data_IF_671955713581
#
_entry.id   IF_671955713581
#
_cell.length_a   1.000
_cell.length_b   1.000
_cell.length_c   1.000
_cell.angle_alpha   90.00
_cell.angle_beta   90.00
_cell.angle_gamma   90.00
#
_symmetry.space_group_name_H-M   'P 1'
#
loop_
_entity.id
_entity.type
_entity.pdbx_description
1 polymer ?
#
# COMPACT_ATOMS: atom_id res chain seq x y z
N UNK A 1 -17.88 10.45 -0.55
CA UNK A 1 -16.78 10.40 0.12
C UNK A 1 -16.86 10.72 1.52
N UNK A 2 -16.68 9.59 2.84
CA UNK A 2 -17.20 9.33 4.00
C UNK A 2 -15.66 8.90 4.58
N UNK A 3 -15.89 10.00 5.79
CA UNK A 3 -14.75 9.97 6.85
C UNK A 3 -15.51 9.50 8.00
N UNK A 4 -15.26 8.58 8.85
CA UNK A 4 -15.40 8.46 10.53
C UNK A 4 -14.38 9.24 11.51
N UNK A 5 -15.25 9.71 12.21
CA UNK A 5 -14.56 10.40 13.59
C UNK A 5 -14.81 9.74 14.61
N UNK A 6 -13.96 9.69 15.60
CA UNK A 6 -13.65 9.02 16.74
C UNK A 6 -13.70 10.20 18.06
N UNK A 7 -14.90 9.81 18.78
CA UNK A 7 -14.64 10.02 20.28
C UNK A 7 -13.83 9.03 21.64
N UNK A 8 -12.97 9.87 22.39
CA UNK A 8 -12.56 9.25 23.04
C UNK A 8 -12.85 8.91 24.09
N UNK A 9 -13.00 7.27 24.24
CA UNK A 9 -13.85 6.52 25.58
C UNK A 9 -12.62 5.79 26.68
N UNK A 10 -12.63 6.26 27.58
CA UNK A 10 -11.53 6.38 29.02
C UNK A 10 -12.05 4.86 29.01
N UNK A 11 -11.09 3.93 29.60
CA UNK A 11 -10.66 2.52 30.31
C UNK A 11 -11.99 2.50 31.40
N UNK A 12 -12.91 0.90 31.03
CA UNK A 12 -13.38 0.79 32.21
C UNK A 12 -13.31 -0.79 32.57
N UNK A 13 -12.44 -1.24 33.14
CA UNK A 13 -11.68 -3.01 33.62
C UNK A 13 -13.25 -3.31 34.36
N UNK A 14 -13.90 -4.33 33.62
CA UNK A 14 -14.79 -5.14 33.84
C UNK A 14 -13.68 -6.62 34.11
N UNK A 15 -13.44 -6.98 35.78
CA UNK A 15 -13.63 -8.52 35.89
C UNK A 15 -14.43 -9.71 35.46
N UNK A 16 -14.38 -10.35 34.94
CA UNK A 16 -15.11 -11.81 34.75
C UNK A 16 -14.41 -12.76 35.47
N UNK A 17 -15.35 -13.74 35.67
CA UNK A 17 -15.31 -14.86 36.69
C UNK A 17 -14.27 -16.41 36.62
N UNK A 18 -14.05 -16.64 37.02
CA UNK A 18 -13.47 -18.28 36.33
C UNK A 18 -14.54 -19.50 36.71
N UNK A 19 -14.51 -20.05 35.52
CA UNK A 19 -14.98 -21.85 35.54
C UNK A 19 -14.42 -23.07 35.44
N UNK A 20 -14.07 -23.20 35.98
CA UNK A 20 -13.51 -25.00 36.48
C UNK A 20 -13.88 -25.98 35.37
N UNK A 21 -12.87 -26.74 34.97
CA UNK A 21 -13.09 -27.68 33.82
C UNK A 21 -12.36 -29.15 34.90
N UNK A 22 -12.92 -30.05 35.42
CA UNK A 22 -12.99 -31.19 35.34
C UNK A 22 -13.08 -32.33 34.81
N UNK A 23 -13.27 -33.53 34.30
CA UNK A 23 -13.10 -34.78 33.50
C UNK A 23 -14.22 -34.11 32.20
N UNK A 24 -13.89 -34.61 31.23
CA UNK A 24 -13.30 -36.06 30.81
C UNK A 24 -12.37 -35.86 29.38
N UNK A 25 -11.40 -36.51 29.74
CA UNK A 25 -10.18 -36.85 28.84
C UNK A 25 -10.77 -38.47 28.04
N UNK A 26 -10.98 -38.01 26.44
CA UNK A 26 -10.18 -39.49 26.12
C UNK A 26 -10.44 -39.56 24.48
N UNK A 27 -9.19 -39.36 23.95
CA UNK A 27 -8.37 -39.80 22.52
C UNK A 27 -9.26 -39.48 21.10
N UNK A 28 -8.26 -38.63 20.57
CA UNK A 28 -6.70 -38.99 20.16
C UNK A 28 -6.02 -38.27 19.99
N UNK A 29 -5.05 -38.92 19.25
CA UNK A 29 -3.52 -38.05 19.73
C UNK A 29 -3.23 -36.89 18.74
N UNK A 30 -2.60 -35.82 19.35
CA UNK A 30 -1.34 -35.04 18.62
C UNK A 30 0.40 -35.40 19.04
N UNK A 31 0.63 -35.57 17.99
CA UNK A 31 2.23 -35.56 17.96
C UNK A 31 2.95 -34.54 18.57
N UNK A 32 3.52 -34.44 20.00
CA UNK A 32 4.39 -33.72 20.12
C UNK A 32 5.55 -33.54 19.44
N UNK A 33 5.52 -31.94 19.33
CA UNK A 33 7.00 -31.45 18.87
C UNK A 33 7.42 -30.16 20.01
N UNK A 34 8.28 -30.22 20.28
CA UNK A 34 8.15 -29.35 22.31
C UNK A 34 8.19 -27.39 21.57
N UNK A 35 7.56 -26.89 21.94
CA UNK A 35 7.79 -25.67 22.43
C UNK A 35 9.01 -24.95 22.88
N UNK A 36 10.19 -24.25 22.26
CA UNK A 36 11.34 -23.53 23.11
C UNK A 36 10.92 -22.43 23.45
N UNK A 37 10.34 -21.55 24.28
CA UNK A 37 10.21 -20.09 24.86
C UNK A 37 11.78 -19.93 24.22
N UNK A 38 11.81 -18.74 23.04
CA UNK A 38 13.03 -17.72 23.29
C UNK A 38 12.08 -16.20 23.54
N UNK A 39 12.47 -15.91 24.57
CA UNK A 39 12.23 -14.60 24.93
C UNK A 39 13.22 -13.92 23.78
N UNK A 40 12.68 -12.68 22.97
CA UNK A 40 13.06 -12.19 22.12
C UNK A 40 13.82 -11.10 23.03
N UNK A 41 15.06 -11.10 23.44
CA UNK A 41 15.98 -9.96 23.80
C UNK A 41 15.80 -8.82 22.93
N UNK A 42 15.55 -7.66 23.36
CA UNK A 42 15.84 -6.89 22.76
C UNK A 42 17.22 -6.09 22.85
N UNK A 43 17.78 -6.51 21.60
CA UNK A 43 19.54 -6.62 22.26
C UNK A 43 19.79 -5.16 21.51
N UNK A 44 20.06 -4.04 22.00
CA UNK A 44 20.86 -2.79 21.99
C UNK A 44 21.94 -3.32 21.31
N UNK A 45 21.91 -3.00 20.27
CA UNK A 45 23.23 -2.77 18.95
C UNK A 45 24.24 -2.27 19.61
N UNK A 46 25.14 -3.58 20.46
CA UNK A 46 26.30 -3.11 20.91
C UNK A 46 27.48 -2.65 19.76
N UNK A 47 28.00 -1.91 20.28
CA UNK A 47 29.37 -1.22 19.46
C UNK A 47 29.52 -2.79 18.93
N UNK A 48 29.75 -2.97 17.69
CA UNK A 48 30.49 -3.92 17.09
C UNK A 48 31.63 -3.40 16.47
N UNK A 49 32.53 -3.88 16.66
CA UNK A 49 33.84 -3.11 16.15
C UNK A 49 33.76 -3.00 14.70
N UNK A 50 34.34 -1.95 14.20
CA UNK A 50 34.44 -1.98 12.83
C UNK A 50 35.06 -3.56 11.57
N UNK A 51 34.23 -4.11 11.03
CA UNK A 51 34.55 -4.71 10.13
C UNK A 51 35.76 -5.01 8.83
N UNK A 52 36.84 -4.83 8.70
CA UNK A 52 37.75 -4.71 8.08
C UNK A 52 36.90 -3.81 6.76
N UNK A 53 37.66 -3.15 5.99
CA UNK A 53 36.89 -2.20 4.63
C UNK A 53 37.15 -3.32 3.60
N UNK A 54 36.15 -3.21 3.02
CA UNK A 54 36.21 -3.89 1.78
C UNK A 54 36.52 -3.00 0.54
N UNK A 55 37.85 -2.89 -0.27
CA UNK A 55 37.77 -2.19 -0.89
C UNK A 55 37.43 -2.43 -2.14
N UNK A 56 36.29 -1.84 -2.38
CA UNK A 56 35.69 -2.09 -3.80
C UNK A 56 36.23 -1.74 -5.43
N UNK A 57 37.17 -0.72 -4.82
CA UNK A 57 38.25 -0.45 -6.07
C UNK A 57 39.62 -1.47 -6.02
N UNK A 58 39.94 -2.22 -7.42
CA UNK A 58 41.73 -2.40 -7.32
C UNK A 58 42.32 -1.61 -7.24
N UNK A 59 43.29 -2.02 -7.34
CA UNK A 59 44.89 -0.98 -6.90
C UNK A 59 44.81 -0.30 -8.52
N UNK A 60 44.30 -1.03 -9.96
CA UNK A 60 44.58 -0.21 -11.22
C UNK A 60 43.60 1.18 -10.95
N UNK A 61 42.45 1.20 -10.51
CA UNK A 61 41.85 2.14 -10.38
C UNK A 61 42.22 3.30 -9.61
N UNK A 62 43.21 3.53 -9.34
CA UNK A 62 43.65 5.02 -8.16
C UNK A 62 43.88 5.71 -9.03
N UNK A 63 44.62 5.57 -10.25
CA UNK A 63 44.91 6.73 -10.73
C UNK A 63 43.64 7.46 -11.26
N UNK A 64 42.44 6.78 -11.66
CA UNK A 64 41.21 6.38 -12.01
C UNK A 64 40.60 7.93 -11.19
N UNK A 65 41.04 7.41 -10.06
CA UNK A 65 40.07 7.62 -8.99
C UNK A 65 40.85 8.91 -8.32
N UNK A 66 42.21 9.18 -8.60
CA UNK A 66 42.70 10.46 -8.21
C UNK A 66 42.42 11.79 -9.31
N UNK A 67 42.61 11.25 -10.94
CA UNK A 67 41.99 11.86 -11.63
C UNK A 67 39.97 12.47 -11.89
N UNK A 68 39.53 11.63 -11.28
CA UNK A 68 38.33 12.22 -10.85
C UNK A 68 38.06 13.17 -9.44
N UNK A 69 38.79 12.82 -8.64
CA UNK A 69 38.95 13.71 -7.62
C UNK A 69 40.08 15.09 -7.40
N UNK A 70 40.59 15.14 -8.74
CA UNK A 70 41.43 16.73 -9.25
C UNK A 70 40.66 17.23 -10.04
N UNK A 71 39.39 16.11 -10.83
CA UNK A 71 38.31 16.94 -11.56
C UNK A 71 39.13 16.90 -12.98
N UNK A 72 40.12 16.47 -13.68
CA UNK A 72 40.77 15.81 -14.84
C UNK A 72 39.63 14.83 -15.49
N UNK A 73 39.07 14.30 -15.00
CA UNK A 73 37.70 13.27 -15.28
C UNK A 73 36.49 13.77 -15.36
N UNK A 74 35.48 13.95 -15.71
CA UNK A 74 34.56 14.38 -15.44
C UNK A 74 33.66 13.15 -15.31
N UNK A 75 32.65 12.70 -13.97
CA UNK A 75 32.61 11.82 -13.43
C UNK A 75 31.26 11.16 -14.22
N UNK A 76 30.49 11.62 -14.45
CA UNK A 76 29.53 11.78 -15.72
C UNK A 76 29.72 10.78 -16.72
N UNK A 77 31.17 11.14 -17.17
CA UNK A 77 31.58 10.19 -18.21
C UNK A 77 32.40 8.68 -17.76
N UNK A 78 32.20 8.49 -16.84
CA UNK A 78 32.56 7.00 -16.52
C UNK A 78 32.53 6.10 -16.71
N UNK A 79 31.03 5.43 -17.26
CA UNK A 79 30.34 4.64 -17.46
C UNK A 79 30.70 4.56 -19.20
N UNK A 80 30.92 5.60 -19.85
CA UNK A 80 31.38 5.66 -21.63
C UNK A 80 32.55 5.46 -21.71
N UNK A 81 33.85 5.68 -21.06
CA UNK A 81 35.06 5.30 -20.70
C UNK A 81 35.73 4.08 -20.58
N UNK A 82 34.63 3.38 -19.33
CA UNK A 82 35.20 2.55 -18.97
C UNK A 82 34.22 1.07 -19.45
N UNK A 83 33.71 1.50 -20.04
CA UNK A 83 32.66 0.21 -20.54
C UNK A 83 31.79 -0.56 -19.53
N UNK A 84 31.90 -0.04 -18.18
CA UNK A 84 31.39 -1.52 -17.15
C UNK A 84 30.75 -0.27 -15.98
N UNK A 85 29.60 -0.49 -16.17
CA UNK A 85 29.24 0.62 -15.05
C UNK A 85 29.22 0.45 -13.87
N UNK A 86 29.32 -1.07 -13.54
CA UNK A 86 29.67 -1.37 -11.84
C UNK A 86 31.03 -1.03 -11.39
N UNK A 87 31.77 -0.86 -12.07
CA UNK A 87 32.89 -0.05 -12.12
C UNK A 87 33.29 1.38 -12.19
N UNK A 88 32.18 2.28 -13.34
CA UNK A 88 32.28 3.46 -13.12
C UNK A 88 31.83 3.94 -11.71
N UNK A 89 30.65 3.09 -11.14
CA UNK A 89 29.94 3.38 -10.14
C UNK A 89 30.85 3.46 -8.71
N UNK A 90 31.21 2.08 -8.46
CA UNK A 90 32.83 2.37 -7.97
C UNK A 90 33.90 3.09 -7.73
N UNK A 91 34.61 3.41 -8.98
CA UNK A 91 34.90 4.74 -8.44
C UNK A 91 34.69 5.85 -8.56
N UNK A 92 33.46 6.24 -8.46
CA UNK A 92 32.44 7.60 -8.52
C UNK A 92 32.28 7.35 -6.88
N UNK A 93 31.89 6.29 -6.12
CA UNK A 93 31.82 6.55 -5.21
C UNK A 93 32.97 6.60 -4.16
N UNK A 94 34.10 6.30 -4.71
CA UNK A 94 35.31 6.17 -4.01
C UNK A 94 35.70 7.36 -4.09
N UNK A 95 35.75 8.33 -5.07
CA UNK A 95 36.09 9.93 -5.59
C UNK A 95 35.30 10.22 -4.33
N UNK A 96 34.11 10.44 -4.37
CA UNK A 96 32.82 10.81 -3.37
C UNK A 96 33.08 10.88 -2.32
N UNK A 97 34.05 9.65 -1.45
CA UNK A 97 34.66 9.43 -0.15
C UNK A 97 35.69 10.29 0.39
N UNK A 98 36.51 10.42 -0.61
CA UNK A 98 37.69 11.11 -0.85
C UNK A 98 37.58 12.78 -1.17
N UNK A 99 36.56 13.16 -1.34
CA UNK A 99 36.38 14.46 -1.50
C UNK A 99 35.39 15.02 -0.45
N UNK A 100 34.04 14.43 0.15
CA UNK A 100 33.72 14.59 1.46
C UNK A 100 34.29 14.51 2.50
N UNK A 101 35.53 13.82 2.57
CA UNK A 101 35.73 13.06 4.18
C UNK A 101 35.07 12.28 4.52
N UNK A 102 34.05 11.68 4.23
CA UNK A 102 32.93 11.30 4.62
C UNK A 102 32.65 9.45 3.99
N UNK A 103 32.53 8.80 4.99
CA UNK A 103 32.45 6.95 4.76
C UNK A 103 31.02 7.20 3.82
N UNK A 104 30.48 6.41 2.59
CA UNK A 104 29.68 5.76 2.44
C UNK A 104 29.33 4.30 2.91
N UNK A 105 29.84 3.67 3.92
CA UNK A 105 29.07 2.49 4.75
C UNK A 105 28.29 2.36 4.97
N UNK A 106 27.35 1.14 4.33
CA UNK A 106 26.05 1.00 4.70
C UNK A 106 25.36 1.75 3.22
N UNK A 107 25.66 2.05 2.11
CA UNK A 107 25.10 2.38 0.95
C UNK A 107 25.53 0.76 0.18
N UNK A 108 25.22 0.13 -0.19
CA UNK A 108 25.19 -1.53 -1.34
C UNK A 108 25.64 -1.03 -2.51
N UNK A 109 26.69 -1.75 -2.72
CA UNK A 109 26.91 -1.50 -4.62
C UNK A 109 26.69 -2.87 -5.37
N UNK A 110 27.44 -3.90 -4.76
CA UNK A 110 27.12 -5.33 -5.16
C UNK A 110 25.85 -5.86 -5.39
N UNK A 111 25.72 -6.81 -6.16
CA UNK A 111 24.75 -7.77 -6.74
C UNK A 111 23.91 -6.68 -7.33
N UNK A 112 23.56 -5.48 -8.16
CA UNK A 112 22.64 -4.84 -8.82
C UNK A 112 23.11 -4.74 -10.13
N UNK A 113 22.15 -4.75 -10.96
CA UNK A 113 22.61 -4.31 -12.63
C UNK A 113 22.53 -2.65 -13.04
N UNK A 114 23.66 -2.57 -12.79
CA UNK A 114 23.75 -1.03 -13.44
C UNK A 114 23.57 -0.79 -14.65
N UNK A 115 23.84 -1.94 -15.73
CA UNK A 115 23.49 -1.35 -17.01
C UNK A 115 21.86 -1.29 -16.98
N UNK A 116 21.14 -2.35 -16.25
CA UNK A 116 19.91 -1.71 -16.59
C UNK A 116 19.24 -0.47 -16.35
N UNK A 117 20.07 0.31 -15.52
CA UNK A 117 19.62 1.71 -15.22
C UNK A 117 20.34 3.11 -15.71
N UNK A 118 21.37 2.57 -16.49
CA UNK A 118 22.12 3.67 -17.48
C UNK A 118 21.04 4.12 -18.59
N UNK A 119 21.30 5.57 -18.59
CA UNK A 119 20.40 6.12 -19.82
C UNK A 119 18.25 5.88 -19.24
N UNK A 120 18.48 5.71 -18.44
CA UNK A 120 16.79 5.18 -18.07
C UNK A 120 16.79 5.55 -17.00
N UNK A 121 16.94 5.49 -15.18
CA UNK A 121 16.38 5.70 -14.66
C UNK A 121 17.37 6.46 -13.70
N UNK A 122 18.80 6.43 -13.61
CA UNK A 122 19.62 7.16 -12.82
C UNK A 122 21.06 7.69 -13.57
N UNK A 123 21.05 9.20 -13.38
CA UNK A 123 22.60 8.90 -13.46
C UNK A 123 23.65 9.19 -12.48
N UNK A 124 24.91 8.97 -12.56
CA UNK A 124 25.99 8.75 -12.20
C UNK A 124 26.04 7.99 -10.66
N UNK A 125 25.49 6.63 -10.62
CA UNK A 125 25.22 6.04 -9.65
C UNK A 125 26.64 5.23 -8.73
N UNK A 126 25.76 5.53 -7.55
CA UNK A 126 27.60 5.60 -6.49
C UNK A 126 26.97 4.08 -5.36
N UNK A 127 25.25 3.47 -5.84
CA UNK A 127 25.13 2.41 -4.94
C UNK A 127 23.99 2.46 -5.03
N UNK A 128 23.07 1.89 -4.31
CA UNK A 128 21.28 1.39 -4.39
C UNK A 128 21.21 1.59 -2.93
N UNK A 129 19.86 1.79 -2.72
CA UNK A 129 19.21 1.85 -1.19
C UNK A 129 17.83 0.77 -1.07
N UNK A 130 18.15 -0.26 -0.06
CA UNK A 130 17.46 -1.34 0.10
C UNK A 130 15.97 -0.67 0.61
N UNK A 131 15.17 -1.15 -0.02
CA UNK A 131 13.73 -0.84 0.66
C UNK A 131 12.83 -2.09 1.46
N UNK A 132 12.70 -2.25 2.89
CA UNK A 132 11.89 -3.59 3.47
C UNK A 132 10.80 -4.04 2.28
N UNK A 133 10.48 -4.88 1.92
CA UNK A 133 9.10 -5.25 0.83
C UNK A 133 8.24 -5.90 2.09
N UNK A 134 6.98 -5.46 2.30
CA UNK A 134 5.99 -6.10 3.18
C UNK A 134 4.61 -7.04 2.11
N UNK A 135 4.12 -7.62 2.98
CA UNK A 135 3.05 -8.32 1.84
C UNK A 135 1.46 -7.85 2.48
N UNK A 136 0.53 -7.50 2.13
CA UNK A 136 -0.87 -6.77 2.80
C UNK A 136 -1.52 -7.61 2.17
N UNK A 137 -2.71 -8.42 3.07
CA UNK A 137 -3.16 -8.96 2.16
C UNK A 137 -4.06 -10.04 3.33
N UNK A 138 -4.93 -11.54 2.26
CA UNK A 138 -5.97 -11.26 1.28
C UNK A 138 -6.43 -9.72 1.18
N UNK A 139 -6.36 -9.15 -0.18
CA UNK A 139 -7.15 -8.53 -0.18
C UNK A 139 -8.13 -8.68 -1.56
N UNK A 140 -9.60 -8.92 -1.12
CA UNK A 140 -10.53 -9.40 -2.47
C UNK A 140 -11.14 -8.33 -3.29
N UNK A 141 -10.38 -8.58 -4.63
CA UNK A 141 -10.79 -7.95 -5.66
C UNK A 141 -11.62 -8.71 -7.03
N UNK A 142 -12.86 -8.74 -7.23
CA UNK A 142 -13.30 -8.86 -8.23
C UNK A 142 -13.19 -10.57 -8.02
N UNK A 143 -13.68 -11.32 -6.88
CA UNK A 143 -13.54 -12.62 -6.35
C UNK A 143 -12.34 -13.16 -6.39
N UNK A 144 -11.00 -12.61 -6.29
CA UNK A 144 -9.75 -13.17 -6.48
C UNK A 144 -9.24 -11.96 -5.53
N UNK A 145 -8.15 -12.93 -3.98
CA UNK A 145 -7.36 -12.76 -3.29
C UNK A 145 -6.09 -12.34 -4.12
N UNK A 146 -5.91 -11.11 -3.70
CA UNK A 146 -4.21 -10.50 -3.74
C UNK A 146 -3.82 -10.43 -2.61
N UNK A 147 -2.40 -10.53 -3.16
CA UNK A 147 -1.41 -10.23 -2.20
C UNK A 147 -0.15 -9.32 -2.90
N UNK A 148 -0.37 -7.88 -1.76
CA UNK A 148 0.01 -6.41 -2.38
C UNK A 148 1.27 -6.46 -1.98
N UNK A 149 2.76 -6.54 -2.50
CA UNK A 149 3.99 -6.57 -2.17
C UNK A 149 3.88 -4.79 -1.77
N UNK A 150 4.37 -4.56 -0.91
CA UNK A 150 4.46 -3.16 -0.38
C UNK A 150 6.01 -2.22 0.22
N UNK A 151 6.89 -1.93 -0.70
CA UNK A 151 7.74 -1.27 0.26
C UNK A 151 7.66 -0.21 0.14
N UNK A 152 8.12 -0.34 1.92
CA UNK A 152 7.70 0.84 2.80
C UNK A 152 9.11 0.80 3.83
N UNK A 153 9.57 2.08 4.81
CA UNK A 153 10.23 2.05 5.75
C UNK A 153 9.14 2.79 6.85
N UNK A 154 8.30 2.79 6.21
CA UNK A 154 7.04 3.50 7.48
C UNK A 154 6.52 2.32 8.36
N UNK A 155 6.81 2.73 9.42
CA UNK A 155 6.18 1.71 10.44
C UNK A 155 4.36 1.43 10.63
N UNK A 156 4.18 0.54 10.72
CA UNK A 156 2.58 0.43 10.96
C UNK A 156 2.02 0.31 9.56
N UNK A 157 2.58 1.06 8.43
CA UNK A 157 1.58 1.39 6.73
C UNK A 157 1.13 -0.21 6.20
N UNK A 158 1.82 -0.88 6.25
CA UNK A 158 1.83 -2.43 5.75
C UNK A 158 0.83 -3.17 6.58
N UNK A 159 0.75 -3.32 8.10
CA UNK A 159 -0.19 -3.63 9.52
C UNK A 159 -1.28 -2.57 8.96
N UNK A 160 -1.58 -1.97 8.37
CA UNK A 160 -2.49 -0.63 8.64
C UNK A 160 -3.03 -1.40 7.26
N UNK A 161 -2.98 -1.17 6.14
CA UNK A 161 -3.36 -1.67 4.65
C UNK A 161 -3.87 -3.51 5.11
N UNK A 162 -2.79 -4.02 5.88
CA UNK A 162 -3.41 -5.49 6.48
C UNK A 162 -4.76 -5.43 7.00
N UNK A 163 -5.01 -4.68 7.86
CA UNK A 163 -6.28 -4.55 8.71
C UNK A 163 -6.99 -3.77 7.74
N UNK A 164 -6.98 -2.87 6.79
CA UNK A 164 -8.10 -2.48 5.58
C UNK A 164 -8.32 -3.40 5.03
N UNK A 165 -7.33 -4.52 4.47
CA UNK A 165 -7.57 -5.50 3.89
C UNK A 165 -8.66 -6.69 4.33
N UNK A 166 -8.49 -6.80 5.68
CA UNK A 166 -9.21 -7.42 6.50
C UNK A 166 -10.78 -6.52 6.85
N UNK A 167 -11.02 -5.50 6.69
CA UNK A 167 -12.14 -4.85 6.86
C UNK A 167 -12.95 -5.07 5.74
N UNK A 168 -12.49 -4.93 4.73
CA UNK A 168 -12.77 -4.60 3.04
C UNK A 168 -13.65 -6.21 3.05
N UNK A 169 -12.66 -7.11 3.59
CA UNK A 169 -13.03 -9.06 3.72
C UNK A 169 -14.14 -9.06 4.70
N UNK A 170 -14.56 -8.47 5.34
CA UNK A 170 -15.59 -8.36 6.81
C UNK A 170 -16.68 -7.27 6.45
N UNK A 171 -16.60 -5.98 5.70
CA UNK A 171 -17.94 -5.50 6.01
C UNK A 171 -18.50 -4.96 4.68
N UNK A 172 -20.17 -5.57 5.12
CA UNK A 172 -21.08 -4.50 5.44
C UNK A 172 -22.01 -4.38 4.02
N UNK A 173 -21.52 -4.14 2.97
CA UNK A 173 -22.41 -3.92 1.58
C UNK A 173 -22.76 -5.53 0.59
N UNK A 174 -22.61 -6.28 0.70
CA UNK A 174 -23.18 -7.35 0.48
C UNK A 174 -24.00 -8.55 0.78
N UNK A 175 -24.87 -7.82 2.38
CA UNK A 175 -25.96 -8.27 2.76
C UNK A 175 -26.97 -7.33 1.53
N UNK A 176 -28.11 -9.16 1.25
CA UNK A 176 -29.20 -8.21 0.91
C UNK A 176 -29.78 -7.65 1.52
N UNK A 177 -30.40 -7.46 2.79
CA UNK A 177 -31.48 -7.03 3.48
C UNK A 177 -30.72 -5.14 3.73
N UNK A 178 -29.68 -4.65 3.75
CA UNK A 178 -29.33 -3.51 3.72
C UNK A 178 -29.27 -2.97 2.30
N UNK A 179 -29.09 -3.63 1.06
CA UNK A 179 -29.11 -3.05 -0.06
C UNK A 179 -30.93 -3.21 -0.40
N UNK A 180 -31.70 -3.27 -0.12
CA UNK A 180 -33.39 -3.49 -0.43
C UNK A 180 -33.58 -2.20 0.25
N UNK A 181 -33.27 -1.80 1.77
CA UNK A 181 -33.39 -0.43 2.64
C UNK A 181 -32.76 0.85 1.73
N UNK A 182 -31.38 0.59 1.03
CA UNK A 182 -30.48 1.63 0.67
C UNK A 182 -31.68 2.21 -1.11
N UNK A 183 -31.55 1.26 -1.55
CA UNK A 183 -32.78 0.77 -2.73
C UNK A 183 -33.82 1.89 -2.63
N UNK A 184 -34.52 1.01 -1.44
CA UNK A 184 -35.84 1.70 -1.13
C UNK A 184 -35.56 3.63 -0.92
N UNK A 185 -34.46 4.15 -0.11
CA UNK A 185 -34.05 5.48 -0.47
C UNK A 185 -33.86 6.11 -1.31
N UNK A 186 -33.37 5.64 -2.20
CA UNK A 186 -32.60 5.52 -3.45
C UNK A 186 -33.60 6.19 -4.57
N UNK A 187 -34.67 5.30 -4.78
CA UNK A 187 -35.63 4.86 -5.57
C UNK A 187 -36.43 6.10 -5.36
N UNK A 188 -36.42 6.08 -3.65
CA UNK A 188 -37.48 7.75 -3.73
C UNK A 188 -37.31 8.84 -4.32
N UNK A 189 -36.33 9.22 -4.99
CA UNK A 189 -35.84 10.00 -5.18
C UNK A 189 -36.14 10.43 -6.37
N UNK A 190 -36.79 9.61 -7.16
CA UNK A 190 -37.25 9.73 -9.03
C UNK A 190 -38.02 8.51 -9.53
N UNK A 191 -39.01 8.73 -9.92
CA UNK A 191 -39.96 7.60 -10.73
C UNK A 191 -38.99 6.81 -11.57
N UNK A 192 -38.18 7.19 -11.83
CA UNK A 192 -37.31 6.16 -13.38
C UNK A 192 -36.27 5.89 -12.39
N UNK A 193 -35.61 6.00 -11.93
CA UNK A 193 -34.39 5.60 -11.36
C UNK A 193 -34.33 4.67 -10.52
N UNK A 194 -33.83 3.33 -10.53
CA UNK A 194 -33.45 2.08 -9.76
C UNK A 194 -32.15 1.51 -9.80
N UNK A 195 -31.81 1.31 -8.57
CA UNK A 195 -30.59 1.29 -7.70
C UNK A 195 -30.23 -0.40 -8.40
N UNK A 196 -29.20 -0.71 -8.87
CA UNK A 196 -28.77 -1.77 -10.01
C UNK A 196 -28.09 -2.14 -8.53
N UNK A 197 -26.90 -1.61 -8.46
CA UNK A 197 -25.69 -2.02 -7.29
C UNK A 197 -25.19 -0.72 -7.19
N UNK A 198 -24.16 -0.97 -5.41
CA UNK A 198 -23.65 0.33 -4.97
C UNK A 198 -22.25 -1.26 -4.97
N UNK A 199 -20.95 -0.67 -5.24
CA UNK A 199 -19.85 -1.19 -5.18
C UNK A 199 -18.83 -0.44 -4.35
N UNK A 200 -18.22 -0.34 -3.26
CA UNK A 200 -17.19 0.29 -2.82
C UNK A 200 -15.86 0.01 -2.49
N UNK A 201 -14.90 0.82 -2.50
CA UNK A 201 -13.33 0.84 -2.23
C UNK A 201 -13.27 1.72 -1.24
N UNK A 202 -12.51 0.72 -0.18
CA UNK A 202 -11.72 1.95 0.90
C UNK A 202 -10.34 2.43 0.38
N UNK A 203 -10.11 3.88 0.71
CA UNK A 203 -8.68 3.99 0.98
C UNK A 203 -8.33 4.71 2.42
N UNK A 204 -7.66 4.30 2.49
CA UNK A 204 -7.15 4.58 4.75
C UNK A 204 -8.64 4.69 5.32
N UNK A 205 -8.54 5.85 5.62
CA UNK A 205 -10.14 5.92 6.39
C UNK A 205 -11.33 6.54 5.62
N UNK A 206 -10.62 6.35 4.15
CA UNK A 206 -11.92 7.01 3.24
C UNK A 206 -12.23 6.19 2.49
N UNK A 207 -13.90 6.06 2.35
CA UNK A 207 -14.60 5.21 1.72
C UNK A 207 -15.35 5.45 0.52
N UNK A 208 -15.13 4.92 -0.39
CA UNK A 208 -15.44 5.94 -2.05
C UNK A 208 -16.84 4.62 -2.52
N UNK A 209 -17.81 5.29 -2.31
CA UNK A 209 -19.24 4.58 -3.09
C UNK A 209 -19.41 4.74 -4.50
N UNK A 210 -19.74 3.64 -5.36
CA UNK A 210 -19.86 3.81 -6.71
C UNK A 210 -21.47 3.31 -7.05
N UNK A 211 -22.86 4.11 -7.15
CA UNK A 211 -23.81 3.65 -7.09
C UNK A 211 -24.07 3.23 -8.76
N UNK A 212 -24.96 2.34 -9.32
CA UNK A 212 -25.01 2.04 -10.42
C UNK A 212 -26.75 1.68 -10.50
N UNK A 213 -26.76 2.26 -11.44
CA UNK A 213 -28.41 2.42 -11.60
C UNK A 213 -28.87 2.74 -12.82
N UNK A 214 -30.56 2.10 -12.77
CA UNK A 214 -31.00 2.33 -14.51
C UNK A 214 -31.60 3.46 -14.35
N UNK A 215 -31.97 4.10 -15.52
CA UNK A 215 -32.33 5.79 -15.52
C UNK A 215 -33.33 6.00 -16.74
N UNK A 216 -34.01 4.99 -17.41
CA UNK A 216 -34.62 4.61 -18.48
C UNK A 216 -34.00 4.74 -19.90
N UNK A 217 -34.29 6.35 -20.37
CA UNK A 217 -34.11 7.08 -21.40
C UNK A 217 -33.06 7.62 -21.42
N UNK A 218 -33.03 8.07 -20.35
CA UNK A 218 -31.92 9.45 -19.82
C UNK A 218 -30.96 9.40 -19.72
N UNK A 219 -29.85 10.41 -19.85
CA UNK A 219 -28.56 9.78 -19.59
C UNK A 219 -28.27 9.61 -18.02
N UNK A 220 -28.92 10.40 -17.44
CA UNK A 220 -29.29 9.47 -15.95
C UNK A 220 -28.36 10.24 -14.86
N UNK A 221 -27.06 11.36 -15.38
CA UNK A 221 -26.34 12.28 -14.29
C UNK A 221 -27.15 12.92 -13.36
N UNK A 222 -27.97 13.83 -13.03
CA UNK A 222 -28.36 14.57 -12.12
C UNK A 222 -29.52 13.79 -11.18
N UNK A 223 -29.73 12.59 -11.92
CA UNK A 223 -31.24 11.58 -11.08
C UNK A 223 -30.24 10.85 -10.65
N UNK A 224 -28.88 10.21 -10.59
CA UNK A 224 -28.09 9.56 -10.02
C UNK A 224 -27.72 10.38 -9.22
N UNK A 225 -27.08 11.55 -9.23
CA UNK A 225 -26.77 12.25 -8.01
C UNK A 225 -27.72 12.64 -6.85
N UNK A 226 -28.66 12.91 -7.08
CA UNK A 226 -29.86 13.05 -6.32
C UNK A 226 -30.15 11.90 -5.21
N UNK A 227 -30.43 10.61 -5.93
CA UNK A 227 -30.64 9.63 -5.43
C UNK A 227 -29.80 9.21 -4.37
N UNK A 228 -28.01 9.41 -5.06
CA UNK A 228 -26.87 8.95 -4.00
C UNK A 228 -26.91 10.13 -2.71
N UNK A 229 -27.38 11.43 -3.20
CA UNK A 229 -27.23 12.39 -1.81
C UNK A 229 -27.98 11.86 -0.96
N UNK A 230 -29.48 11.19 -1.03
CA UNK A 230 -30.72 10.91 -0.27
C UNK A 230 -30.05 9.66 0.62
N UNK A 231 -29.52 8.77 -0.64
CA UNK A 231 -28.83 7.78 0.84
C UNK A 231 -27.62 7.83 1.25
N UNK A 232 -26.84 8.98 0.94
CA UNK A 232 -25.74 9.32 1.87
C UNK A 232 -26.17 9.86 3.40
N UNK A 233 -27.56 11.06 3.06
CA UNK A 233 -27.92 11.88 4.14
C UNK A 233 -28.79 10.57 4.73
N UNK A 234 -29.17 9.51 4.29
CA UNK A 234 -30.09 8.63 5.73
C UNK A 234 -28.64 7.97 6.32
N UNK A 235 -27.40 7.54 5.27
CA UNK A 235 -26.43 6.92 5.94
C UNK A 235 -25.50 7.96 7.63
N UNK A 236 -25.56 9.26 6.74
CA UNK A 236 -25.10 10.21 7.91
C UNK A 236 -25.61 10.28 9.11
N UNK A 237 -27.26 9.76 9.11
CA UNK A 237 -28.44 9.80 10.17
C UNK A 237 -28.17 8.27 10.93
N UNK A 238 -27.29 7.34 10.49
CA UNK A 238 -27.23 6.20 11.33
C UNK A 238 -25.59 6.23 11.64
N UNK A 239 -24.75 6.96 10.53
CA UNK A 239 -23.37 6.49 11.47
C UNK A 239 -23.61 8.37 10.93
N UNK A 240 -23.51 9.35 12.68
CA UNK A 240 -23.11 10.73 12.90
C UNK A 240 -21.87 10.75 12.88
N UNK A 241 -21.10 9.93 13.14
CA UNK A 241 -19.32 10.43 13.28
C UNK A 241 -19.20 9.89 11.38
N UNK A 242 -19.92 9.72 10.75
CA UNK A 242 -19.33 9.94 9.17
C UNK A 242 -19.44 11.32 8.55
N UNK A 243 -18.60 11.66 7.99
CA UNK A 243 -18.07 13.20 7.03
C UNK A 243 -18.23 13.01 6.32
N UNK A 244 -19.00 13.67 5.53
CA UNK A 244 -19.04 13.77 3.58
C UNK A 244 -18.16 14.31 3.08
N UNK A 245 -17.16 14.20 2.09
CA UNK A 245 -16.09 14.94 2.23
C UNK A 245 -16.62 15.19 0.36
N UNK A 246 -17.76 15.01 0.03
CA UNK A 246 -18.72 14.85 -1.17
C UNK A 246 -18.98 13.25 -1.90
N UNK A 247 -20.26 14.18 -2.84
CA UNK A 247 -20.69 13.05 -3.66
C UNK A 247 -20.02 12.16 -5.05
N UNK A 248 -19.39 13.31 -5.17
CA UNK A 248 -18.64 13.06 -6.11
C UNK A 248 -17.06 12.75 -6.18
N UNK A 249 -16.60 11.18 -5.68
CA UNK A 249 -14.92 11.16 -5.34
C UNK A 249 -13.95 10.94 -6.26
N UNK A 250 -14.71 11.23 -7.87
CA UNK A 250 -13.76 10.67 -9.18
C UNK A 250 -14.00 8.77 -9.15
N UNK A 251 -14.70 8.41 -8.67
CA UNK A 251 -14.98 6.92 -8.61
C UNK A 251 -15.86 6.49 -9.23
N UNK A 252 -16.63 7.36 -10.01
CA UNK A 252 -17.82 6.91 -11.20
C UNK A 252 -17.34 7.60 -12.56
N UNK A 253 -15.55 8.26 -12.53
CA UNK A 253 -15.40 8.77 -13.62
C UNK A 253 -15.70 9.30 -14.65
N UNK A 254 -16.36 9.99 -14.53
CA UNK A 254 -17.36 11.12 -15.79
C UNK A 254 -16.01 11.44 -16.94
N UNK A 255 -16.42 12.04 -18.18
CA UNK A 255 -15.08 12.41 -18.89
C UNK A 255 -13.77 12.09 -18.54
N UNK A 256 -13.32 11.43 -18.16
CA UNK A 256 -11.51 11.20 -17.43
C UNK A 256 -11.67 9.40 -18.01
N UNK A 257 -10.72 9.42 -19.22
CA UNK A 257 -10.20 7.74 -19.30
C UNK A 257 -9.80 6.89 -17.75
N UNK A 258 -10.70 6.15 -17.94
CA UNK A 258 -10.74 5.34 -16.17
C UNK A 258 -10.58 4.22 -16.78
N UNK A 259 -10.19 2.71 -16.59
CA UNK A 259 -10.02 1.52 -16.68
C UNK A 259 -11.48 1.19 -16.21
N UNK A 260 -11.86 1.41 -15.49
CA UNK A 260 -12.82 1.01 -14.15
C UNK A 260 -14.33 1.39 -15.13
N UNK A 261 -14.39 2.04 -16.20
CA UNK A 261 -15.45 2.68 -17.16
C UNK A 261 -15.46 1.50 -18.30
N UNK A 262 -14.18 1.11 -18.70
CA UNK A 262 -13.89 -0.08 -19.62
C UNK A 262 -14.52 -1.23 -19.24
N UNK A 263 -13.69 -1.92 -17.89
CA UNK A 263 -13.76 -3.57 -17.22
C UNK A 263 -15.79 -3.23 -17.37
N UNK A 264 -16.15 -2.60 -16.21
CA UNK A 264 -17.20 -2.88 -15.73
C UNK A 264 -18.51 -1.90 -16.22
N UNK A 265 -18.03 -1.30 -18.00
CA UNK A 265 -19.02 -0.22 -18.29
C UNK A 265 -19.66 0.86 -17.67
N UNK A 266 -20.44 1.99 -18.70
CA UNK A 266 -20.75 2.76 -18.14
C UNK A 266 -22.04 3.32 -19.18
N UNK A 267 -22.99 3.49 -19.02
CA UNK A 267 -23.99 3.76 -19.54
C UNK A 267 -24.56 2.36 -20.23
N UNK A 268 -24.39 2.64 -21.84
CA UNK A 268 -25.06 1.48 -22.64
C UNK A 268 -23.67 0.69 -23.31
N UNK A 269 -23.53 -0.83 -23.20
CA UNK A 269 -22.57 -1.27 -23.42
C UNK A 269 -22.97 -2.22 -24.67
N UNK A 270 -23.15 -2.36 -26.14
CA UNK A 270 -23.21 -2.73 -27.03
C UNK A 270 -21.95 -3.38 -27.76
N UNK A 271 -22.28 -4.59 -28.31
CA UNK A 271 -21.08 -5.74 -29.06
C UNK A 271 -21.43 -5.81 -30.44
#
# INVERSE_FOLDING_TARGET
LVQLSGENEEEEEEEVPLYDTKDVNKDIQVDRVTLMEEKCHVACISTASPKPMAKYCPEEDEEIVQSVVQGNTPSYSLESKLGDCFRAAAIRREALQRLTGKSLEGLPLEHFDYDSILGQCCEMPIGYVQLPVGIAGPLLLDDKEYSVPMATTERVLVASTNRGCKAIYASFLEDPLNFETLSAVFNQSSRFGRLQSIKCAIAGKNLYMRFSCSTGDAMGMNMVSKGTQHVIEFLEKEFPDMDVIGISGNYCSDKKPAAVNWIEGRGKSVV
#
